data_IF_380398263793
#
_entry.id   IF_380398263793
#
_cell.length_a   1.000
_cell.length_b   1.000
_cell.length_c   1.000
_cell.angle_alpha   90.00
_cell.angle_beta   90.00
_cell.angle_gamma   90.00
#
_symmetry.space_group_name_H-M   'P 1'
#
loop_
_entity.id
_entity.type
_entity.pdbx_description
1 polymer ?
#
# COMPACT_ATOMS: atom_id res chain seq x y z
N UNK A 1 9.54 13.52 -10.16
CA UNK A 1 9.40 15.29 -9.86
C UNK A 1 8.23 15.98 -10.61
N UNK A 2 8.11 15.84 -11.99
CA UNK A 2 6.82 16.22 -12.93
C UNK A 2 5.12 16.28 -12.12
N UNK A 3 5.22 14.95 -11.38
CA UNK A 3 3.42 14.95 -10.71
C UNK A 3 3.62 14.63 -9.71
N UNK A 4 4.88 14.89 -9.04
CA UNK A 4 5.10 13.56 -7.54
C UNK A 4 5.92 14.95 -6.89
N UNK A 5 5.96 14.91 -5.35
CA UNK A 5 6.97 15.80 -4.68
C UNK A 5 6.80 15.33 -3.12
N UNK A 6 8.54 14.77 -2.58
CA UNK A 6 8.91 14.37 -1.73
C UNK A 6 8.49 15.42 -0.44
N UNK A 7 8.42 15.44 0.58
CA UNK A 7 8.34 16.21 1.86
C UNK A 7 9.20 17.37 1.74
N UNK A 8 11.07 17.49 1.75
CA UNK A 8 11.97 17.96 1.75
C UNK A 8 12.00 18.72 0.62
N UNK A 9 11.21 18.57 -0.27
CA UNK A 9 10.85 19.50 -1.91
C UNK A 9 9.78 19.90 -2.23
N UNK A 10 9.01 20.26 -1.19
CA UNK A 10 8.27 21.29 -0.86
C UNK A 10 8.24 22.78 -0.75
N UNK A 11 7.65 23.25 -1.41
CA UNK A 11 7.53 24.75 -1.16
C UNK A 11 6.30 25.37 -1.20
N UNK A 12 6.12 26.72 -0.31
CA UNK A 12 5.01 27.58 -0.31
C UNK A 12 4.01 27.88 -1.32
N UNK A 13 2.93 27.55 -1.17
CA UNK A 13 1.68 27.94 -2.41
C UNK A 13 1.83 29.16 -2.50
N UNK A 14 2.65 29.35 -3.61
CA UNK A 14 2.65 31.26 -3.79
C UNK A 14 2.40 31.06 -5.20
N UNK A 15 1.42 31.77 -5.71
CA UNK A 15 0.68 31.87 -7.08
C UNK A 15 1.66 33.15 -8.18
N UNK A 16 2.35 31.89 -8.71
CA UNK A 16 3.36 32.64 -9.35
C UNK A 16 3.71 32.04 -10.93
N UNK A 17 2.45 31.16 -11.00
CA UNK A 17 2.50 29.79 -12.19
C UNK A 17 2.11 30.84 -13.34
N UNK A 18 2.66 30.22 -14.57
CA UNK A 18 2.63 30.32 -15.85
C UNK A 18 2.09 29.32 -16.50
N UNK A 19 1.29 29.17 -17.54
CA UNK A 19 0.69 28.29 -18.60
C UNK A 19 1.61 27.26 -18.66
N UNK A 20 1.68 26.06 -18.69
CA UNK A 20 2.18 25.10 -18.37
C UNK A 20 2.86 24.16 -17.51
N UNK A 21 3.31 25.09 -16.37
CA UNK A 21 3.65 24.42 -15.29
C UNK A 21 2.49 23.58 -14.65
N UNK A 22 3.28 22.68 -13.63
CA UNK A 22 2.73 21.15 -13.61
C UNK A 22 2.67 21.82 -11.67
N UNK A 23 1.51 21.46 -10.67
CA UNK A 23 1.08 21.49 -9.38
C UNK A 23 1.37 19.83 -9.19
N UNK A 24 2.88 19.32 -8.95
CA UNK A 24 2.47 17.74 -8.58
C UNK A 24 1.14 17.61 -7.66
N UNK A 25 0.23 16.39 -7.75
CA UNK A 25 -1.07 16.21 -7.22
C UNK A 25 -0.30 14.70 -5.81
N UNK A 26 0.54 14.03 -6.30
CA UNK A 26 1.01 13.04 -5.53
C UNK A 26 2.39 13.59 -4.48
N UNK A 27 2.02 12.78 -3.37
CA UNK A 27 3.20 13.38 -1.85
C UNK A 27 4.08 12.10 -1.92
N UNK A 28 5.07 11.73 -2.29
CA UNK A 28 5.60 10.45 -2.00
C UNK A 28 6.57 10.82 -0.50
N UNK A 29 5.73 9.95 0.41
CA UNK A 29 6.22 9.39 1.74
C UNK A 29 5.89 8.62 2.49
N UNK A 30 6.95 8.21 3.33
CA UNK A 30 6.43 6.68 3.55
C UNK A 30 5.57 6.87 5.16
N UNK A 31 4.14 5.76 4.70
CA UNK A 31 3.31 5.63 5.43
C UNK A 31 3.76 5.82 7.21
N UNK A 32 2.98 6.21 7.96
CA UNK A 32 3.12 6.47 9.15
C UNK A 32 2.41 5.82 10.43
N UNK A 33 2.18 5.69 11.52
CA UNK A 33 1.13 5.26 12.68
C UNK A 33 1.03 3.84 11.86
N UNK A 34 -0.60 3.39 12.40
CA UNK A 34 -0.65 1.55 11.91
C UNK A 34 -0.38 1.18 10.69
N UNK A 35 -0.27 2.25 9.35
CA UNK A 35 -0.66 2.02 7.98
C UNK A 35 1.21 1.86 7.38
N UNK A 36 2.00 2.26 8.52
CA UNK A 36 3.44 2.22 8.43
C UNK A 36 4.16 0.65 9.40
N UNK A 37 3.00 -0.20 9.75
CA UNK A 37 3.44 -1.39 10.24
C UNK A 37 3.75 -2.78 9.28
N UNK A 38 2.93 -2.41 7.87
CA UNK A 38 3.34 -3.44 6.73
C UNK A 38 4.44 -2.96 5.22
N UNK A 39 5.25 -3.52 5.51
CA UNK A 39 6.34 -3.13 4.49
C UNK A 39 6.44 -4.20 3.46
N UNK A 40 6.35 -3.29 2.10
CA UNK A 40 6.45 -4.44 0.83
C UNK A 40 7.66 -4.67 0.13
N UNK A 41 8.24 -5.42 -0.49
CA UNK A 41 9.27 -4.59 -1.49
C UNK A 41 8.69 -5.76 -2.82
N UNK A 42 9.18 -5.36 -4.25
CA UNK A 42 8.87 -5.96 -5.08
C UNK A 42 10.07 -6.03 -5.81
N UNK A 43 9.81 -7.58 -6.81
CA UNK A 43 10.60 -7.62 -7.86
C UNK A 43 9.76 -8.08 -9.14
N UNK A 44 10.83 -7.70 -10.18
CA UNK A 44 10.38 -8.03 -11.73
C UNK A 44 11.36 -8.89 -12.31
N UNK A 45 11.10 -10.21 -13.09
CA UNK A 45 12.20 -11.00 -13.37
C UNK A 45 11.33 -11.87 -14.14
N UNK A 46 11.34 -12.33 -16.10
CA UNK A 46 11.09 -13.18 -16.77
C UNK A 46 9.39 -12.71 -16.74
N UNK A 47 8.83 -11.77 -17.19
CA UNK A 47 7.77 -11.61 -17.43
C UNK A 47 6.79 -11.43 -16.24
N UNK A 48 7.64 -11.36 -14.63
CA UNK A 48 6.60 -12.06 -13.85
C UNK A 48 7.06 -10.92 -12.79
N UNK A 49 5.90 -10.32 -11.65
CA UNK A 49 6.05 -9.74 -10.51
C UNK A 49 6.29 -10.52 -9.90
N UNK A 50 7.09 -10.84 -8.56
CA UNK A 50 6.93 -11.12 -6.78
C UNK A 50 6.62 -9.86 -5.67
N UNK A 51 5.76 -10.08 -5.44
CA UNK A 51 5.62 -9.12 -4.26
C UNK A 51 5.69 -9.94 -2.96
N UNK A 52 6.65 -9.25 -1.81
CA UNK A 52 7.01 -9.75 -0.31
C UNK A 52 5.91 -8.65 0.51
N UNK A 53 4.83 -8.75 1.15
CA UNK A 53 4.26 -8.15 2.12
C UNK A 53 5.10 -8.86 3.83
N UNK A 54 5.45 -7.84 4.71
CA UNK A 54 5.52 -8.25 5.96
C UNK A 54 5.21 -7.36 6.96
N UNK A 55 4.63 -8.12 7.86
CA UNK A 55 3.59 -7.16 9.17
C UNK A 55 4.04 -7.93 10.22
N UNK A 56 3.43 -7.41 11.74
CA UNK A 56 3.74 -8.05 13.17
C UNK A 56 2.49 -9.38 12.68
N UNK A 57 2.43 -10.16 13.34
CA UNK A 57 0.94 -11.03 13.82
C UNK A 57 0.13 -10.51 14.47
N UNK A 58 0.36 -9.72 15.64
CA UNK A 58 0.06 -8.72 16.21
C UNK A 58 -0.04 -7.69 16.13
N UNK A 59 -0.40 -6.80 16.12
CA UNK A 59 -0.42 -4.73 15.51
C UNK A 59 -1.10 -4.28 17.27
N UNK A 60 0.10 -3.28 17.37
CA UNK A 60 -0.48 -2.43 18.63
C UNK A 60 -0.95 -1.13 18.26
N UNK A 61 -1.27 -1.03 16.87
CA UNK A 61 -1.10 0.80 16.75
C UNK A 61 -2.98 1.11 17.20
N UNK A 62 -3.36 2.45 17.43
CA UNK A 62 -4.46 2.85 17.85
C UNK A 62 -5.72 2.24 17.29
N UNK A 63 -5.95 1.21 17.76
CA UNK A 63 -7.81 1.17 17.24
C UNK A 63 -7.54 -0.40 16.38
N UNK A 64 -5.96 -0.92 16.48
CA UNK A 64 -5.75 -2.37 16.23
C UNK A 64 -6.60 -3.47 16.45
N UNK A 65 -7.50 -3.71 16.86
CA UNK A 65 -8.51 -4.79 17.64
C UNK A 65 -9.88 -4.36 17.33
N UNK A 66 -9.96 -3.28 16.19
CA UNK A 66 -11.09 -3.28 15.46
C UNK A 66 -10.93 -2.73 14.01
N UNK A 67 -9.62 -2.47 13.99
CA UNK A 67 -9.09 -1.85 12.18
C UNK A 67 -8.21 -2.81 11.73
N UNK A 68 -7.79 -3.62 12.23
CA UNK A 68 -6.91 -4.89 11.88
C UNK A 68 -6.90 -6.31 12.49
N UNK A 69 -6.75 -7.47 11.26
CA UNK A 69 -6.76 -8.67 11.71
C UNK A 69 -5.47 -9.09 12.74
N UNK A 70 -6.08 -9.68 13.69
CA UNK A 70 -4.96 -10.10 14.43
C UNK A 70 -4.84 -11.24 14.97
N UNK A 71 -3.39 -12.22 14.46
CA UNK A 71 -3.04 -12.98 13.94
C UNK A 71 -2.70 -14.27 15.57
N UNK A 72 -3.41 -13.88 16.38
CA UNK A 72 -3.32 -15.03 18.00
C UNK A 72 -3.41 -16.28 17.70
N UNK A 73 -4.32 -16.41 16.77
CA UNK A 73 -4.80 -17.99 16.64
C UNK A 73 -3.51 -18.44 15.82
N UNK A 74 -3.10 -19.36 15.79
CA UNK A 74 -2.27 -20.03 14.66
C UNK A 74 -2.91 -21.29 14.01
N UNK A 75 -3.60 -22.08 14.53
CA UNK A 75 -4.66 -22.85 14.69
C UNK A 75 -5.78 -22.72 13.59
N UNK A 76 -6.26 -21.20 13.75
CA UNK A 76 -6.93 -20.46 12.87
C UNK A 76 -6.91 -20.68 11.42
N UNK A 77 -7.44 -20.93 10.10
CA UNK A 77 -7.32 -20.16 8.86
C UNK A 77 -8.11 -18.60 8.57
N UNK A 78 -7.43 -17.89 8.24
CA UNK A 78 -7.81 -16.26 8.02
C UNK A 78 -7.72 -16.09 6.41
N UNK A 79 -8.76 -15.85 6.20
CA UNK A 79 -9.14 -15.32 5.02
C UNK A 79 -8.30 -13.67 4.39
N UNK A 80 -7.81 -13.98 3.17
CA UNK A 80 -7.94 -12.70 2.20
C UNK A 80 -8.58 -12.41 1.40
N UNK A 81 -8.57 -11.01 0.45
CA UNK A 81 -8.71 -11.25 -0.73
C UNK A 81 -7.09 -10.30 -1.31
N UNK A 82 -7.27 -10.28 -2.71
CA UNK A 82 -6.49 -9.40 -3.52
C UNK A 82 -6.78 -9.42 -5.21
N UNK A 83 -6.13 -8.62 -4.69
CA UNK A 83 -6.84 -7.64 -6.18
C UNK A 83 -5.82 -7.57 -7.12
N UNK A 84 -5.68 -7.25 -8.84
CA UNK A 84 -4.30 -6.90 -9.34
C UNK A 84 -4.81 -5.48 -10.11
N UNK A 85 -4.15 -4.92 -10.16
CA UNK A 85 -3.78 -4.00 -10.83
C UNK A 85 -3.22 -3.58 -11.99
N UNK A 86 -2.99 -3.93 -13.61
CA UNK A 86 -2.33 -3.88 -14.70
C UNK A 86 -2.47 -2.42 -15.63
N UNK A 87 -2.35 -1.50 -15.41
CA UNK A 87 -2.50 0.37 -15.84
C UNK A 87 -4.00 0.00 -16.40
N UNK A 88 -4.71 -0.39 -15.32
CA UNK A 88 -5.68 -0.12 -15.60
C UNK A 88 -6.83 1.02 -14.46
N UNK A 89 -6.78 2.06 -15.80
CA UNK A 89 -7.38 3.49 -15.30
C UNK A 89 -9.22 3.24 -14.40
N UNK A 90 -9.68 2.22 -14.95
CA UNK A 90 -11.03 1.94 -14.44
C UNK A 90 -11.90 0.64 -14.48
N UNK A 91 -10.60 -0.69 -14.52
CA UNK A 91 -10.93 -1.66 -14.76
C UNK A 91 -9.90 -2.60 -13.22
N UNK A 92 -10.67 -3.59 -12.81
CA UNK A 92 -9.84 -4.11 -11.63
C UNK A 92 -9.87 -5.95 -11.85
N UNK A 93 -8.78 -5.95 -12.01
CA UNK A 93 -8.80 -7.88 -11.72
C UNK A 93 -9.00 -8.12 -10.55
N UNK A 94 -9.98 -8.61 -10.02
CA UNK A 94 -10.79 -9.11 -8.46
C UNK A 94 -10.47 -10.84 -8.91
N UNK A 95 -10.12 -11.28 -8.20
CA UNK A 95 -10.92 -12.64 -7.70
C UNK A 95 -11.51 -13.05 -7.30
N UNK A 96 -12.45 -13.75 -7.41
CA UNK A 96 -13.63 -14.59 -6.65
C UNK A 96 -13.16 -15.21 -5.84
N UNK A 97 -14.45 -15.19 -4.69
CA UNK A 97 -13.74 -16.17 -3.49
C UNK A 97 -12.60 -15.33 -2.49
N UNK A 98 -12.38 -16.07 -1.48
CA UNK A 98 -11.49 -16.13 -0.61
C UNK A 98 -10.08 -16.54 -0.38
N UNK A 99 -9.11 -16.73 -0.23
CA UNK A 99 -7.75 -17.32 -0.41
C UNK A 99 -7.86 -17.34 1.54
N UNK A 100 -7.72 -18.70 1.59
CA UNK A 100 -7.74 -19.19 3.15
C UNK A 100 -5.87 -19.00 3.38
N UNK A 101 -5.59 -18.65 4.24
CA UNK A 101 -4.00 -18.96 4.57
C UNK A 101 -4.09 -19.86 6.44
N UNK A 102 -3.27 -20.73 6.23
CA UNK A 102 -2.99 -21.06 7.20
C UNK A 102 -1.60 -21.12 7.95
N UNK A 103 -1.46 -20.62 9.63
CA UNK A 103 0.23 -20.97 9.92
C UNK A 103 0.56 -22.55 9.92
N UNK A 104 1.32 -23.08 9.06
CA UNK A 104 2.09 -24.41 9.82
C UNK A 104 2.87 -24.29 10.84
#
# INVERSE_FOLDING_TARGET
DKYWVLPNTKAEFIDTFKTGDIVPGIVISPFTGSRGDITAQTSWKDGQWTLEIKRALITTGDKAEIQDVQFRDMGKTYYFGISVFDNSQINHVYHEGSIGMSFN
#
